data_IF_951332366461
#
_entry.id   IF_951332366461
#
_cell.length_a   1.000
_cell.length_b   1.000
_cell.length_c   1.000
_cell.angle_alpha   90.00
_cell.angle_beta   90.00
_cell.angle_gamma   90.00
#
_symmetry.space_group_name_H-M   'P 1'
#
loop_
_entity.id
_entity.type
_entity.pdbx_description
1 polymer ?
#
# COMPACT_ATOMS: atom_id res chain seq x y z
N UNK A 1 -28.35 -10.03 5.08
CA UNK A 1 -27.48 -8.78 4.65
C UNK A 1 -28.30 -7.99 4.61
N UNK A 2 -28.61 -6.83 5.34
CA UNK A 2 -28.77 -5.51 4.78
C UNK A 2 -28.13 -4.78 3.43
N UNK A 3 -28.72 -4.46 2.70
CA UNK A 3 -28.36 -3.24 1.26
C UNK A 3 -27.56 -2.91 1.43
N UNK A 4 -27.59 -2.05 2.23
CA UNK A 4 -26.51 -0.86 2.77
C UNK A 4 -25.25 -1.52 3.36
N UNK A 5 -24.88 -2.82 4.36
CA UNK A 5 -24.09 -3.35 4.64
C UNK A 5 -23.07 -3.76 3.69
N UNK A 6 -23.65 -4.54 2.24
CA UNK A 6 -23.32 -5.24 1.48
C UNK A 6 -22.52 -3.92 0.73
N UNK A 7 -22.76 -2.58 0.38
CA UNK A 7 -22.55 -1.79 -0.31
C UNK A 7 -20.75 -1.01 0.74
N UNK A 8 -21.09 -1.06 1.48
CA UNK A 8 -19.94 -0.30 2.67
C UNK A 8 -19.01 -1.78 2.14
N UNK A 9 -19.33 -3.07 2.71
CA UNK A 9 -18.15 -4.10 2.35
C UNK A 9 -17.46 -4.16 0.71
N UNK A 10 -18.83 -3.77 -0.08
CA UNK A 10 -17.94 -3.37 -1.51
C UNK A 10 -16.87 -2.61 -1.63
N UNK A 11 -17.40 -1.54 -1.30
CA UNK A 11 -16.41 -0.34 -1.26
C UNK A 11 -14.94 -0.63 -0.53
N UNK A 12 -15.61 -0.54 0.92
CA UNK A 12 -14.07 -1.12 1.61
C UNK A 12 -13.05 -1.80 1.15
N UNK A 13 -13.78 -3.49 -0.04
CA UNK A 13 -12.60 -4.13 -0.36
C UNK A 13 -12.37 -3.79 -0.95
N UNK A 14 -12.79 -2.96 -2.07
CA UNK A 14 -12.22 -1.75 -3.50
C UNK A 14 -11.44 -1.24 -3.09
N UNK A 15 -11.39 -0.35 -2.27
CA UNK A 15 -9.93 0.47 -1.68
C UNK A 15 -9.25 -0.61 -0.91
N UNK A 16 -8.97 -1.34 -0.47
CA UNK A 16 -8.14 -2.23 -0.12
C UNK A 16 -7.37 -2.79 -1.37
N UNK A 17 -7.77 -3.64 -2.06
CA UNK A 17 -7.79 -3.83 -3.23
C UNK A 17 -6.28 -2.84 -4.18
N UNK A 18 -6.62 -1.47 -4.08
CA UNK A 18 -6.56 -0.65 -4.57
C UNK A 18 -4.66 -0.25 -4.08
N UNK A 19 -4.78 -0.49 -2.25
CA UNK A 19 -3.69 -0.42 -1.51
C UNK A 19 -2.80 -1.25 -1.79
N UNK A 20 -3.09 -2.53 -2.03
CA UNK A 20 -2.65 -4.34 -2.15
C UNK A 20 -1.73 -3.74 -3.65
N UNK A 21 -2.11 -3.34 -4.95
CA UNK A 21 -1.89 -3.04 -6.08
C UNK A 21 -0.86 -2.00 -5.93
N UNK A 22 -0.90 -0.91 -5.05
CA UNK A 22 -0.23 0.29 -4.59
C UNK A 22 0.95 -0.58 -4.16
N UNK A 23 1.14 -1.35 -2.78
CA UNK A 23 2.14 -2.04 -2.15
C UNK A 23 3.35 -2.90 -3.41
N UNK A 24 2.37 -3.61 -4.16
CA UNK A 24 2.90 -4.13 -5.41
C UNK A 24 3.79 -3.49 -6.50
N UNK A 25 2.95 -2.60 -6.69
CA UNK A 25 3.34 -1.59 -7.71
C UNK A 25 4.98 -0.64 -7.33
N UNK A 26 4.65 -0.69 -5.81
CA UNK A 26 6.08 0.14 -5.29
C UNK A 26 6.87 -0.84 -4.58
N UNK A 27 6.94 -2.01 -4.89
CA UNK A 27 8.23 -3.11 -4.21
C UNK A 27 7.82 -3.16 -2.80
N UNK A 28 6.74 -2.93 -2.52
CA UNK A 28 6.69 -3.16 -1.03
C UNK A 28 6.73 -4.68 -0.70
N UNK A 29 7.77 -4.72 0.24
CA UNK A 29 7.36 -5.90 1.13
C UNK A 29 8.26 -6.07 2.24
N UNK A 30 6.98 -5.89 3.21
CA UNK A 30 7.22 -5.68 4.66
C UNK A 30 7.20 -7.12 5.17
N UNK A 31 8.01 -7.90 5.83
CA UNK A 31 7.92 -9.10 6.59
C UNK A 31 7.10 -8.97 7.81
N UNK A 32 6.42 -10.08 8.11
CA UNK A 32 5.32 -10.22 9.63
C UNK A 32 6.87 -9.88 10.89
N UNK A 33 8.00 -10.10 11.05
CA UNK A 33 9.24 -10.16 11.29
C UNK A 33 9.28 -8.29 11.35
N UNK A 34 9.04 -7.51 10.21
CA UNK A 34 9.31 -5.96 10.45
C UNK A 34 8.62 -5.55 10.30
N UNK A 35 6.83 -6.08 10.39
CA UNK A 35 5.81 -5.54 10.62
C UNK A 35 5.37 -4.33 11.71
N UNK A 36 5.83 -4.91 12.87
CA UNK A 36 6.02 -4.01 14.13
C UNK A 36 6.87 -2.77 14.71
N UNK A 37 7.75 -2.48 13.83
CA UNK A 37 8.40 -1.64 13.12
C UNK A 37 8.39 -0.75 12.38
N UNK A 38 7.31 -1.20 11.90
CA UNK A 38 6.68 -0.35 10.45
C UNK A 38 5.22 -0.41 10.72
N UNK A 39 4.55 -0.54 12.22
CA UNK A 39 3.19 -0.81 12.10
C UNK A 39 2.41 0.63 11.93
N UNK A 40 2.98 1.80 12.36
CA UNK A 40 2.43 3.18 11.88
C UNK A 40 2.58 3.75 10.86
N UNK A 41 3.05 3.21 9.76
CA UNK A 41 3.50 3.22 8.19
C UNK A 41 2.26 2.58 7.69
N UNK A 42 2.24 1.33 7.79
CA UNK A 42 1.63 0.54 7.63
C UNK A 42 -0.09 0.69 7.80
N UNK A 43 -0.55 1.00 9.33
CA UNK A 43 -1.54 1.50 9.94
C UNK A 43 -2.10 2.69 8.94
N UNK A 44 -1.27 3.79 8.89
CA UNK A 44 -1.39 4.84 8.36
C UNK A 44 -1.69 4.85 6.24
N UNK A 45 -0.92 4.17 5.92
CA UNK A 45 -1.53 3.58 4.44
C UNK A 45 -2.85 3.06 4.59
N UNK A 46 -3.40 2.09 5.73
CA UNK A 46 -4.34 1.47 5.72
C UNK A 46 -5.96 2.93 6.24
N UNK A 47 -5.65 3.54 6.35
CA UNK A 47 -6.28 4.84 6.99
C UNK A 47 -6.35 5.52 6.30
N UNK A 48 -5.54 6.02 5.64
CA UNK A 48 -5.39 6.86 4.22
C UNK A 48 -6.05 6.34 2.80
N UNK A 49 -6.04 5.19 3.06
CA UNK A 49 -5.89 4.48 1.93
C UNK A 49 -8.12 4.37 1.88
N UNK A 50 -8.13 3.98 2.84
CA UNK A 50 -9.69 3.75 3.33
C UNK A 50 -10.32 5.11 3.48
N UNK A 51 -9.96 6.17 3.99
CA UNK A 51 -10.40 7.41 3.83
C UNK A 51 -10.17 8.23 2.46
N UNK A 52 -9.82 7.78 1.55
CA UNK A 52 -9.29 8.43 0.74
C UNK A 52 -10.86 8.49 -0.53
N UNK A 53 -11.51 9.52 -0.65
CA UNK A 53 -12.11 10.28 -2.31
C UNK A 53 -12.06 9.82 -3.44
N UNK A 54 -10.72 9.16 -3.70
CA UNK A 54 -9.94 9.62 -4.85
C UNK A 54 -9.16 8.25 -6.07
N UNK A 55 -10.03 7.45 -5.14
CA UNK A 55 -9.01 6.16 -5.54
C UNK A 55 -9.30 5.77 -6.65
N UNK A 56 -9.38 5.88 -7.75
CA UNK A 56 -9.96 5.37 -9.33
C UNK A 56 -8.24 6.47 -9.67
N UNK A 57 -7.59 7.58 -9.03
CA UNK A 57 -6.50 8.41 -9.34
C UNK A 57 -5.40 7.60 -9.07
N UNK A 58 -5.39 6.47 -8.28
CA UNK A 58 -4.45 5.71 -7.82
C UNK A 58 -4.19 4.43 -8.58
N UNK A 59 -5.63 3.60 -9.01
CA UNK A 59 -5.73 2.79 -9.81
C UNK A 59 -5.24 3.38 -11.29
N UNK A 60 -5.39 4.72 -11.58
CA UNK A 60 -4.73 4.86 -13.13
C UNK A 60 -3.63 5.11 -13.29
N UNK A 61 -2.91 5.64 -11.99
CA UNK A 61 -1.54 6.05 -11.91
C UNK A 61 -1.00 4.74 -11.63
N UNK A 62 -0.86 3.24 -11.26
CA UNK A 62 -0.72 2.01 -10.98
C UNK A 62 -0.97 1.68 -12.68
N UNK A 63 -1.91 1.72 -13.54
CA UNK A 63 -2.21 1.51 -14.65
C UNK A 63 -1.31 2.08 -15.72
N UNK A 64 -0.75 3.28 -15.87
CA UNK A 64 0.05 3.87 -16.36
C UNK A 64 1.10 3.33 -16.15
N UNK A 65 1.91 3.32 -15.11
CA UNK A 65 3.40 2.68 -14.74
C UNK A 65 3.75 3.35 -13.84
N UNK A 66 3.75 4.47 -13.67
CA UNK A 66 4.08 6.08 -13.27
C UNK A 66 5.23 5.25 -11.90
N UNK A 67 6.48 5.66 -11.87
CA UNK A 67 7.13 5.63 -11.38
C UNK A 67 6.80 5.80 -9.66
N UNK A 68 7.06 5.37 -8.33
CA UNK A 68 7.34 5.74 -7.61
C UNK A 68 5.89 5.92 -6.82
N UNK A 69 6.08 6.45 -5.40
CA UNK A 69 4.63 7.29 -4.57
C UNK A 69 3.84 8.90 -5.17
N UNK A 70 2.54 8.41 -5.76
CA UNK A 70 2.14 9.74 -6.20
C UNK A 70 2.06 11.09 -5.92
N UNK A 71 2.34 11.72 -6.33
CA UNK A 71 1.78 13.19 -5.66
C UNK A 71 0.72 13.63 -4.82
N UNK A 72 0.31 13.24 -5.28
CA UNK A 72 -1.64 13.43 -4.59
C UNK A 72 -1.69 12.60 -3.75
N UNK A 73 -0.65 11.49 -3.20
CA UNK A 73 -1.28 10.67 -2.07
C UNK A 73 -1.05 11.30 -0.78
N UNK A 74 -1.76 11.08 -0.11
CA UNK A 74 -2.16 11.26 1.38
C UNK A 74 -1.51 10.49 2.23
N UNK A 75 -1.21 9.38 2.11
CA UNK A 75 -0.20 8.53 2.49
C UNK A 75 1.36 8.44 1.74
N UNK A 76 1.65 9.22 1.59
CA UNK A 76 2.90 9.28 -0.20
C UNK A 76 4.04 9.08 1.55
N UNK A 77 4.13 9.84 2.54
CA UNK A 77 5.06 9.60 3.59
C UNK A 77 5.25 8.13 3.74
N UNK A 78 3.90 7.56 4.81
CA UNK A 78 4.26 6.31 4.90
C UNK A 78 4.50 5.09 3.52
N UNK A 79 3.98 5.13 2.58
CA UNK A 79 4.58 4.55 1.35
C UNK A 79 6.29 4.78 1.24
N UNK A 80 6.73 5.87 1.24
CA UNK A 80 8.00 6.49 0.83
C UNK A 80 8.98 5.51 2.23
N UNK A 81 8.55 5.76 3.54
CA UNK A 81 9.33 4.75 4.72
C UNK A 81 9.22 3.18 4.36
N UNK A 82 7.87 3.01 3.79
CA UNK A 82 7.96 1.43 3.61
C UNK A 82 8.84 0.72 2.56
N UNK A 83 9.05 1.79 1.11
CA UNK A 83 9.97 1.28 0.10
C UNK A 83 11.08 1.47 0.55
N UNK A 84 11.74 2.58 1.67
CA UNK A 84 12.86 2.49 1.90
C UNK A 84 13.27 1.27 2.59
N UNK A 85 12.03 1.31 3.55
CA UNK A 85 12.30 -0.09 4.31
C UNK A 85 12.42 -1.25 3.68
N UNK A 86 11.84 -1.90 2.47
CA UNK A 86 11.65 -2.22 1.60
C UNK A 86 13.09 -2.73 0.74
N UNK A 87 13.22 -1.80 0.56
CA UNK A 87 14.62 -1.98 -0.39
C UNK A 87 16.07 -1.67 0.50
N UNK A 88 16.09 -1.73 1.70
CA UNK A 88 16.54 -1.98 2.79
C UNK A 88 17.55 -3.69 3.00
N UNK A 89 16.60 -4.36 2.21
CA UNK A 89 17.14 -5.91 2.45
C UNK A 89 18.36 -5.96 1.53
N UNK A 90 19.61 -6.10 2.48
CA UNK A 90 20.62 -6.74 1.40
C UNK A 90 20.28 -7.78 0.23
N UNK A 91 20.87 -8.32 -0.49
CA UNK A 91 20.71 -9.12 -1.58
C UNK A 91 21.57 -10.74 -0.61
N UNK A 92 21.02 -11.07 0.44
CA UNK A 92 21.45 -12.04 1.82
C UNK A 92 20.79 -13.53 1.29
N UNK A 93 20.32 -13.61 -0.33
CA UNK A 93 19.61 -14.54 -0.41
C UNK A 93 20.54 -15.30 -1.38
N UNK A 94 21.53 -14.24 -2.14
CA UNK A 94 22.55 -15.11 -2.82
C UNK A 94 24.06 -15.40 -2.37
N UNK A 95 24.02 -15.51 -1.03
CA UNK A 95 25.26 -16.26 -0.13
C UNK A 95 24.90 -17.47 0.73
N UNK A 96 23.96 -18.16 0.34
CA UNK A 96 23.90 -19.35 1.12
C UNK A 96 23.40 -20.59 0.08
N UNK A 97 24.41 -20.50 -1.16
CA UNK A 97 24.43 -21.63 -1.69
C UNK A 97 26.07 -22.19 -1.71
#
# INVERSE_FOLDING_TARGET
MSGALNRMMSDFRRRQRVRHAMFDHLGIDITDEQAPAHFDELRDTLVACNRCNCTDTCARWIAQGHPGTPHFCRARTAFQKLELASAARPRLREAAE
#
